data_IF_164421942025
#
_entry.id   IF_164421942025
#
_cell.length_a   1.000
_cell.length_b   1.000
_cell.length_c   1.000
_cell.angle_alpha   90.00
_cell.angle_beta   90.00
_cell.angle_gamma   90.00
#
_symmetry.space_group_name_H-M   'P 1'
#
loop_
_entity.id
_entity.type
_entity.pdbx_description
1 polymer ?
#
# COMPACT_ATOMS: atom_id res chain seq x y z
N UNK A 1 5.12 -19.72 3.22
CA UNK A 1 3.98 -18.84 2.28
C UNK A 1 4.34 -19.02 0.72
N UNK A 2 3.75 -18.63 -0.12
CA UNK A 2 3.92 -18.96 -1.57
C UNK A 2 5.04 -17.17 -1.98
N UNK A 3 5.45 -17.70 -3.29
CA UNK A 3 6.85 -17.17 -3.44
C UNK A 3 6.41 -15.39 -4.23
N UNK A 4 5.42 -14.96 -4.46
CA UNK A 4 5.25 -14.12 -4.66
C UNK A 4 4.79 -12.50 -3.64
N UNK A 5 4.51 -13.60 -2.32
CA UNK A 5 4.21 -12.71 -1.35
C UNK A 5 5.20 -12.37 -0.62
N UNK A 6 6.03 -13.35 -0.50
CA UNK A 6 7.81 -13.19 -0.81
C UNK A 6 8.56 -12.70 -1.61
N UNK A 7 8.33 -12.32 -2.70
CA UNK A 7 8.36 -11.58 -3.60
C UNK A 7 8.40 -10.06 -3.55
N UNK A 8 6.94 -9.87 -3.24
CA UNK A 8 6.25 -8.26 -3.26
C UNK A 8 6.85 -8.49 -1.37
N UNK A 9 7.00 -8.91 -1.11
CA UNK A 9 7.70 -8.86 0.36
C UNK A 9 9.52 -8.33 0.39
N UNK A 10 9.99 -8.87 -0.95
CA UNK A 10 11.08 -8.87 -1.03
C UNK A 10 11.36 -7.41 -2.07
N UNK A 11 10.41 -7.18 -2.84
CA UNK A 11 10.23 -5.93 -3.59
C UNK A 11 10.29 -4.72 -2.27
N UNK A 12 9.06 -4.88 -1.38
CA UNK A 12 9.04 -4.40 -0.17
C UNK A 12 10.39 -4.21 0.18
N UNK A 13 10.89 -4.95 0.96
CA UNK A 13 12.64 -4.99 1.08
C UNK A 13 13.60 -4.05 0.39
N UNK A 14 13.21 -4.16 -0.88
CA UNK A 14 14.58 -3.27 -1.58
C UNK A 14 14.09 -2.21 -1.73
N UNK A 15 12.43 -1.75 -2.03
CA UNK A 15 11.66 -0.89 -2.09
C UNK A 15 11.49 -0.11 -0.85
N UNK A 16 12.72 -0.96 0.71
CA UNK A 16 13.35 0.21 1.21
C UNK A 16 14.76 -0.60 1.77
N UNK A 17 15.14 -1.10 0.85
CA UNK A 17 16.83 -1.42 1.10
C UNK A 17 16.96 -2.16 2.43
N UNK A 18 15.94 -3.17 3.27
CA UNK A 18 16.12 -3.70 4.25
C UNK A 18 17.31 -4.68 4.38
N UNK A 19 18.50 -4.77 5.46
CA UNK A 19 19.11 -6.14 5.76
C UNK A 19 18.54 -6.92 5.59
N UNK A 20 19.19 -8.36 5.62
CA UNK A 20 18.99 -9.94 5.74
C UNK A 20 18.57 -9.73 7.19
N UNK A 21 19.46 -9.37 7.98
CA UNK A 21 19.26 -9.63 9.55
C UNK A 21 17.92 -8.98 9.99
N UNK A 22 17.48 -7.38 9.81
CA UNK A 22 16.35 -6.70 10.64
C UNK A 22 15.52 -7.66 9.57
N UNK A 23 15.29 -8.00 8.17
CA UNK A 23 14.32 -8.21 7.50
C UNK A 23 13.49 -9.75 8.57
N UNK A 24 14.80 -10.98 9.13
CA UNK A 24 14.54 -11.83 9.58
C UNK A 24 13.60 -11.78 10.89
N UNK A 25 13.74 -10.91 12.02
CA UNK A 25 13.88 -10.14 12.96
C UNK A 25 12.35 -9.27 12.83
N UNK A 26 11.92 -8.80 11.92
CA UNK A 26 10.48 -8.03 11.23
C UNK A 26 9.47 -9.25 11.32
N UNK A 27 10.27 -10.53 10.26
CA UNK A 27 9.46 -11.58 10.30
C UNK A 27 8.94 -12.26 11.78
N UNK A 28 10.00 -12.64 12.31
CA UNK A 28 9.82 -13.30 13.18
C UNK A 28 8.50 -12.78 14.70
N UNK A 29 9.06 -11.19 14.37
CA UNK A 29 8.31 -10.01 15.51
C UNK A 29 6.90 -9.98 15.23
N UNK A 30 5.93 -10.15 14.19
CA UNK A 30 5.17 -9.99 12.81
C UNK A 30 4.07 -10.90 12.73
N UNK A 31 5.12 -12.30 13.14
CA UNK A 31 4.64 -13.61 12.52
C UNK A 31 4.96 -14.73 13.22
N UNK A 32 5.50 -14.49 14.32
CA UNK A 32 6.01 -15.76 14.47
C UNK A 32 7.07 -16.53 13.77
N UNK A 33 8.01 -16.45 12.75
CA UNK A 33 8.63 -16.91 11.70
C UNK A 33 10.02 -16.31 11.43
N UNK A 34 11.25 -16.51 11.76
CA UNK A 34 12.31 -15.66 10.74
C UNK A 34 12.56 -15.80 9.71
N UNK A 35 12.43 -17.01 8.74
CA UNK A 35 12.13 -16.67 7.34
C UNK A 35 10.22 -16.32 6.96
N UNK A 36 10.48 -15.36 6.09
CA UNK A 36 9.37 -15.16 5.04
C UNK A 36 9.17 -16.28 4.15
N UNK A 37 9.48 -17.70 4.07
CA UNK A 37 9.05 -18.69 3.31
C UNK A 37 8.17 -19.45 4.17
N UNK A 38 8.56 -19.57 5.24
CA UNK A 38 7.91 -19.98 6.54
C UNK A 38 6.53 -19.33 7.29
N UNK A 39 6.00 -17.73 6.69
CA UNK A 39 4.84 -16.99 6.59
C UNK A 39 3.46 -18.26 6.33
N UNK A 40 2.95 -17.71 7.45
CA UNK A 40 1.37 -17.95 6.92
C UNK A 40 0.43 -16.80 6.21
N UNK A 41 -0.53 -17.40 5.61
CA UNK A 41 -1.24 -16.08 4.69
C UNK A 41 -1.90 -15.26 5.27
N UNK A 42 -2.64 -14.70 6.64
CA UNK A 42 -3.25 -14.24 7.67
C UNK A 42 -1.99 -13.85 8.11
N UNK A 43 -1.20 -14.35 8.50
CA UNK A 43 -0.06 -13.47 8.94
C UNK A 43 0.96 -12.35 7.57
N UNK A 44 0.80 -12.60 6.71
CA UNK A 44 1.07 -12.57 5.25
C UNK A 44 0.06 -10.99 5.46
N UNK A 45 -1.34 -11.17 5.21
CA UNK A 45 -2.27 -10.00 4.89
C UNK A 45 -1.79 -9.06 6.77
N UNK A 46 -1.15 -9.48 7.30
CA UNK A 46 -1.35 -8.93 8.96
C UNK A 46 0.31 -8.32 8.39
N UNK A 47 1.09 -8.64 7.69
CA UNK A 47 2.58 -8.34 7.36
C UNK A 47 2.64 -7.30 6.28
N UNK A 48 1.50 -7.05 5.49
CA UNK A 48 1.47 -6.19 4.44
C UNK A 48 0.37 -5.51 5.36
N UNK A 49 -0.62 -5.24 5.65
CA UNK A 49 -1.58 -4.42 6.32
C UNK A 49 -0.26 -3.88 7.77
N UNK A 50 0.91 -4.81 7.84
CA UNK A 50 1.77 -4.15 8.70
C UNK A 50 2.69 -3.23 7.52
N UNK A 51 3.61 -3.62 6.37
CA UNK A 51 4.06 -3.11 5.54
C UNK A 51 3.57 -2.24 4.94
N UNK A 52 2.24 -2.20 4.53
CA UNK A 52 1.12 -1.39 3.91
C UNK A 52 0.42 -0.42 4.62
N UNK A 53 -0.57 -0.33 5.78
CA UNK A 53 -0.69 0.27 6.94
C UNK A 53 0.45 1.16 7.47
N UNK A 54 1.92 0.30 8.24
CA UNK A 54 2.72 0.84 8.96
C UNK A 54 3.55 0.88 7.44
N UNK A 55 2.88 1.11 6.13
CA UNK A 55 3.65 1.93 4.95
C UNK A 55 4.86 1.85 4.43
N UNK A 56 5.40 0.51 4.92
CA UNK A 56 7.16 1.09 4.73
C UNK A 56 7.80 1.19 3.30
N UNK A 57 7.34 -0.11 2.56
CA UNK A 57 8.27 0.05 1.08
C UNK A 57 7.27 0.06 0.28
N UNK A 58 7.77 1.09 -1.04
CA UNK A 58 7.37 0.88 -2.31
C UNK A 58 8.30 2.01 -2.62
N UNK A 59 8.89 1.62 -3.80
CA UNK A 59 10.00 2.38 -4.91
C UNK A 59 10.66 1.25 -6.00
N UNK A 60 9.67 1.15 -6.49
CA UNK A 60 9.99 1.07 -8.31
C UNK A 60 10.08 2.66 -8.80
N UNK A 61 10.49 2.82 -10.13
CA UNK A 61 11.10 4.21 -10.37
C UNK A 61 10.14 4.93 -11.26
N UNK A 62 9.00 4.47 -12.13
CA UNK A 62 8.44 4.96 -12.67
C UNK A 62 6.61 5.18 -12.28
N UNK A 63 6.18 4.22 -11.98
CA UNK A 63 4.46 3.70 -12.02
C UNK A 63 4.06 3.65 -10.30
N UNK A 64 3.20 3.67 -9.94
CA UNK A 64 2.95 3.09 -8.43
C UNK A 64 3.04 1.67 -8.15
N UNK A 65 3.48 1.12 -7.50
CA UNK A 65 3.69 -0.46 -7.22
C UNK A 65 2.89 -1.17 -5.67
N UNK A 66 4.17 -1.09 -4.70
CA UNK A 66 3.20 -1.77 -3.01
C UNK A 66 2.42 -1.04 -2.20
N UNK A 67 2.99 -0.06 -1.07
CA UNK A 67 2.75 1.47 -0.29
C UNK A 67 1.33 2.30 -0.68
N UNK A 68 1.47 3.11 -1.80
CA UNK A 68 0.25 3.93 -2.47
C UNK A 68 -0.89 3.36 -2.67
N UNK A 69 -0.94 2.13 -3.72
CA UNK A 69 -2.16 1.28 -3.92
C UNK A 69 -3.15 1.24 -2.78
N UNK A 70 -2.51 0.64 -1.70
CA UNK A 70 -3.00 0.00 -0.43
C UNK A 70 -3.30 1.49 0.82
N UNK A 71 -2.21 2.28 0.37
CA UNK A 71 -2.73 4.42 1.18
C UNK A 71 -4.14 4.08 0.11
N UNK A 72 -4.29 3.71 -0.78
CA UNK A 72 -5.61 4.08 -1.28
C UNK A 72 -6.54 3.70 -0.85
N UNK A 73 -6.58 2.21 -0.91
CA UNK A 73 -7.55 1.52 -0.38
C UNK A 73 -7.77 1.80 0.98
N UNK A 74 -7.03 1.85 2.20
CA UNK A 74 -7.14 2.20 3.66
C UNK A 74 -7.94 3.89 3.35
N UNK A 75 -7.66 4.89 2.23
CA UNK A 75 -8.20 6.07 2.13
C UNK A 75 -9.82 5.83 1.91
N UNK A 76 -9.96 5.14 0.80
CA UNK A 76 -11.43 4.77 0.56
C UNK A 76 -12.12 3.99 1.73
N UNK A 77 -11.47 2.78 2.30
CA UNK A 77 -12.41 2.33 3.37
C UNK A 77 -12.85 3.43 4.94
N UNK A 78 -11.14 4.39 4.61
CA UNK A 78 -11.67 5.66 6.00
C UNK A 78 -12.60 6.90 6.08
N UNK A 79 -12.53 6.83 4.57
CA UNK A 79 -13.95 7.67 3.89
C UNK A 79 -15.10 7.37 4.00
N UNK A 80 -15.22 6.36 4.52
CA UNK A 80 -16.76 5.45 4.25
C UNK A 80 -17.00 5.52 2.68
N UNK A 81 -16.04 5.53 1.85
CA UNK A 81 -16.39 6.25 0.41
C UNK A 81 -16.26 4.16 0.05
N UNK A 82 -17.75 4.32 -0.46
CA UNK A 82 -18.05 3.29 -1.45
C UNK A 82 -17.17 3.44 -2.77
N UNK A 83 -17.34 2.78 -3.59
CA UNK A 83 -16.31 2.78 -5.11
C UNK A 83 -16.96 3.61 -5.97
N UNK A 84 -17.98 3.98 -6.23
CA UNK A 84 -18.69 5.21 -6.63
C UNK A 84 -18.66 6.84 -6.32
N UNK A 85 -18.49 6.90 -4.91
CA UNK A 85 -17.55 8.37 -4.60
C UNK A 85 -16.61 8.44 -5.04
N UNK A 86 -15.64 7.20 -4.76
CA UNK A 86 -14.33 7.61 -4.93
C UNK A 86 -13.87 7.90 -6.32
N UNK A 87 -14.91 7.11 -7.67
CA UNK A 87 -14.43 7.10 -8.70
C UNK A 87 -15.41 8.58 -9.26
N UNK A 88 -16.22 9.01 -8.99
CA UNK A 88 -16.85 10.50 -9.22
C UNK A 88 -16.07 11.18 -8.91
N UNK A 89 -15.49 11.33 -8.00
CA UNK A 89 -14.32 12.39 -7.01
C UNK A 89 -12.66 11.85 -8.19
N UNK A 90 -12.19 10.88 -8.48
CA UNK A 90 -11.41 10.79 -9.71
C UNK A 90 -11.61 11.26 -10.96
N UNK A 91 -12.74 10.72 -11.14
CA UNK A 91 -13.07 11.44 -12.79
C UNK A 91 -13.39 13.07 -12.76
N UNK A 92 -13.80 13.52 -11.80
CA UNK A 92 -14.38 14.76 -11.69
C UNK A 92 -13.38 15.88 -11.44
N UNK A 93 -12.12 15.48 -11.09
CA UNK A 93 -11.28 16.26 -10.64
C UNK A 93 -9.76 15.90 -11.31
N UNK A 94 -9.62 14.87 -11.57
CA UNK A 94 -7.88 14.37 -12.15
C UNK A 94 -8.76 14.25 -13.32
N UNK A 95 -9.69 14.22 -14.15
CA UNK A 95 -9.92 14.23 -15.67
C UNK A 95 -9.98 12.27 -15.95
N UNK A 96 -10.23 11.36 -14.97
CA UNK A 96 -9.41 10.00 -15.05
C UNK A 96 -10.26 9.10 -13.62
N UNK A 97 -10.88 8.46 -14.22
CA UNK A 97 -11.83 7.62 -13.60
C UNK A 97 -11.14 6.31 -12.95
N UNK A 98 -9.83 5.73 -13.14
CA UNK A 98 -9.68 4.80 -12.47
C UNK A 98 -7.74 5.69 -12.38
N UNK A 99 -7.81 5.17 -10.30
CA UNK A 99 -6.57 4.72 -10.33
C UNK A 99 -5.67 4.04 -10.79
N UNK A 100 -5.41 3.54 -11.34
CA UNK A 100 -4.55 2.53 -12.14
C UNK A 100 -3.88 2.88 -13.55
N UNK A 101 -4.27 3.82 -14.28
CA UNK A 101 -3.93 4.98 -15.09
C UNK A 101 -2.78 6.18 -14.53
N UNK A 102 -2.66 6.04 -13.45
CA UNK A 102 -1.79 6.65 -12.37
C UNK A 102 -0.41 6.61 -12.59
N UNK A 103 0.87 7.47 -13.19
CA UNK A 103 1.86 7.13 -12.68
C UNK A 103 2.54 7.65 -11.64
N UNK A 104 3.86 7.04 -10.56
CA UNK A 104 3.54 7.53 -9.32
C UNK A 104 3.63 9.11 -9.15
N UNK A 105 4.00 9.74 -9.82
CA UNK A 105 3.47 11.13 -9.85
C UNK A 105 2.13 11.29 -9.42
N UNK A 106 1.13 10.98 -10.82
CA UNK A 106 -0.28 11.25 -10.63
C UNK A 106 -1.00 10.89 -9.55
N UNK A 107 -0.32 9.33 -9.07
CA UNK A 107 -1.09 8.73 -8.01
C UNK A 107 -0.77 9.22 -6.54
N UNK A 108 0.71 10.15 -6.36
CA UNK A 108 0.82 10.92 -5.24
C UNK A 108 -0.31 12.38 -5.03
N UNK A 109 -0.61 12.79 -6.56
CA UNK A 109 -1.96 13.64 -6.78
C UNK A 109 -2.86 13.26 -6.48
N UNK A 110 -3.47 11.89 -6.55
CA UNK A 110 -4.84 11.36 -6.10
C UNK A 110 -4.93 11.11 -4.90
N UNK A 111 -3.90 10.67 -4.54
CA UNK A 111 -3.68 10.53 -2.92
C UNK A 111 -3.79 11.62 -1.92
N UNK A 112 -3.18 12.80 -2.47
CA UNK A 112 -3.56 14.03 -2.13
C UNK A 112 -4.78 14.49 -1.65
N UNK A 113 -5.63 14.26 -3.25
CA UNK A 113 -6.57 14.45 -3.21
C UNK A 113 -8.22 14.04 -2.85
N UNK A 114 -7.73 12.77 -2.78
CA UNK A 114 -8.95 11.72 -1.88
C UNK A 114 -8.52 12.26 -0.38
N UNK A 115 -7.26 12.87 -0.03
CA UNK A 115 -6.90 13.26 1.58
C UNK A 115 -7.55 14.91 1.78
N UNK A 116 -7.96 15.31 0.61
CA UNK A 116 -7.83 16.73 0.91
C UNK A 116 -9.74 16.87 1.08
N UNK A 117 -10.55 15.74 0.69
CA UNK A 117 -11.72 14.94 0.74
C UNK A 117 -12.15 14.72 2.31
N UNK A 118 -11.05 13.85 2.72
CA UNK A 118 -11.37 13.40 3.31
C UNK A 118 -11.07 14.33 5.19
N UNK A 119 -10.74 15.46 4.62
CA UNK A 119 -10.70 16.77 5.35
C UNK A 119 -12.01 17.88 5.44
N UNK A 120 -12.11 18.13 4.33
CA UNK A 120 -13.12 19.07 4.13
C UNK A 120 -14.46 18.70 5.05
N UNK A 121 -14.58 17.06 4.98
CA UNK A 121 -15.76 16.58 5.98
C UNK A 121 -15.91 16.74 7.34
N UNK A 122 -14.63 17.61 8.19
CA UNK A 122 -14.36 17.97 9.69
C UNK A 122 -14.66 18.84 10.37
N UNK A 123 -15.35 19.70 9.89
CA UNK A 123 -15.47 21.50 10.04
C UNK A 123 -16.72 21.82 9.87
#
# INVERSE_FOLDING_TARGET
MDKKKLAVIHIVKKELSLSDNEYRNILERITGVRSAKDLTDNQFHKLMHYFVRTRHYRVTNKGITLRQKYYLRQLKEKLQWDDAHFQNYMHKYFHNQELNTYTRHDASNLIVALQAILKGRGT
#
